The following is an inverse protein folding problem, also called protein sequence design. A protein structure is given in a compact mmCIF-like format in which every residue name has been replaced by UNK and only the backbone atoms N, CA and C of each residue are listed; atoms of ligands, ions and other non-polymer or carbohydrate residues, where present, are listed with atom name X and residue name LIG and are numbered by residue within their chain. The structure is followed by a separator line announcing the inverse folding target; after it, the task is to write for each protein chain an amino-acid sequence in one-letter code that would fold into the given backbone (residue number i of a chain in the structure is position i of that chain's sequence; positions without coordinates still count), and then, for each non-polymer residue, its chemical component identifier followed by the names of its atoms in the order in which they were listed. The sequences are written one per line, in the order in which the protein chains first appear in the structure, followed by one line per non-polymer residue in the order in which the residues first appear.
data_IF_819511501162
#
_entry.id   IF_819511501162
#
_cell.length_a   1.000
_cell.length_b   1.000
_cell.length_c   1.000
_cell.angle_alpha   90.00
_cell.angle_beta   90.00
_cell.angle_gamma   90.00
#
_symmetry.space_group_name_H-M   'P 1'
#
loop_
_entity.id
_entity.type
_entity.pdbx_description
1 polymer ?
#
# COMPACT_ATOMS: atom_id res chain seq x y z
N UNK A 1 -16.31 9.26 6.74
CA UNK A 1 -15.83 7.83 6.75
C UNK A 1 -14.66 8.05 5.34
N UNK A 2 -13.27 7.94 5.87
CA UNK A 2 -12.86 7.45 4.88
C UNK A 2 -12.95 6.44 4.29
N UNK A 3 -13.04 6.33 2.88
CA UNK A 3 -13.26 4.96 2.16
C UNK A 3 -11.99 4.40 2.28
N UNK A 4 -11.53 2.90 3.28
CA UNK A 4 -10.57 2.33 2.71
C UNK A 4 -10.46 1.46 1.54
N UNK A 5 -9.85 2.25 0.66
CA UNK A 5 -9.30 2.01 -0.72
C UNK A 5 -9.13 0.22 -0.86
N UNK A 6 -7.90 -0.05 -0.18
CA UNK A 6 -7.56 -1.39 0.10
C UNK A 6 -8.28 -2.11 0.24
N UNK A 7 -9.57 -2.05 1.30
CA UNK A 7 -10.50 -3.16 1.80
C UNK A 7 -11.63 -3.18 1.11
N UNK A 8 -11.91 -2.18 0.37
CA UNK A 8 -13.27 -2.12 -0.74
C UNK A 8 -12.88 -2.80 -2.29
N UNK A 9 -11.58 -2.77 -2.55
CA UNK A 9 -10.82 -3.52 -3.60
C UNK A 9 -11.36 -5.55 -3.54
N UNK A 10 -12.33 -5.44 -4.50
CA UNK A 10 -12.10 -6.93 -4.43
C UNK A 10 -10.55 -8.22 -5.23
N UNK A 11 -9.85 -7.23 -5.85
CA UNK A 11 -9.48 -8.24 -6.57
C UNK A 11 -7.49 -7.16 -6.27
N UNK A 12 -6.73 -8.02 -6.39
CA UNK A 12 -5.13 -7.11 -6.59
C UNK A 12 -5.15 -6.61 -7.72
N UNK A 13 -5.74 -6.76 -8.95
CA UNK A 13 -5.96 -6.48 -10.07
C UNK A 13 -6.78 -4.84 -10.30
N UNK A 14 -7.46 -4.68 -8.97
CA UNK A 14 -7.65 -2.96 -8.88
C UNK A 14 -7.35 -2.83 -7.57
N UNK A 15 -6.23 -3.11 -6.87
CA UNK A 15 -5.47 -1.90 -6.49
C UNK A 15 -3.89 -1.68 -7.27
N UNK A 16 -3.77 -2.66 -7.90
CA UNK A 16 -2.93 -2.42 -9.66
C UNK A 16 -3.18 -1.32 -10.24
N UNK A 17 -4.56 -1.67 -10.78
CA UNK A 17 -5.01 -0.30 -11.54
C UNK A 17 -4.89 1.11 -10.91
N UNK A 18 -5.12 0.76 -9.39
CA UNK A 18 -5.51 2.30 -8.83
C UNK A 18 -3.63 2.86 -8.35
N UNK A 19 -3.05 1.80 -7.92
CA UNK A 19 -1.51 2.07 -8.05
C UNK A 19 -1.15 3.10 -9.50
N UNK A 20 -1.05 2.13 -10.64
CA UNK A 20 -1.21 2.86 -11.61
C UNK A 20 -1.81 4.29 -12.60
N UNK A 21 -2.91 4.56 -11.94
CA UNK A 21 -3.95 5.24 -12.04
C UNK A 21 -3.76 6.66 -10.67
N UNK A 22 -2.86 6.14 -9.62
CA UNK A 22 -2.86 7.14 -8.58
C UNK A 22 -2.62 8.73 -8.27
N UNK A 23 -1.81 9.22 -9.31
CA UNK A 23 -1.49 10.43 -9.63
C UNK A 23 -2.57 11.32 -10.66
N UNK A 24 -2.94 10.46 -11.92
CA UNK A 24 -4.43 10.72 -12.74
C UNK A 24 -5.24 10.91 -12.32
N UNK A 25 -6.11 10.12 -10.43
CA UNK A 25 -7.04 10.21 -10.50
C UNK A 25 -7.76 11.14 -9.72
N UNK A 26 -9.05 11.82 -10.15
CA UNK A 26 -9.04 13.01 -9.11
C UNK A 26 -9.87 12.81 -7.90
N UNK A 27 -9.96 11.18 -7.56
CA UNK A 27 -10.35 10.68 -6.42
C UNK A 27 -9.47 10.68 -5.26
N UNK A 28 -9.45 11.34 -4.26
CA UNK A 28 -8.94 11.85 -3.79
C UNK A 28 -8.91 10.03 -2.06
N UNK A 29 -8.10 9.39 -2.38
CA UNK A 29 -8.23 7.96 -1.09
C UNK A 29 -7.59 8.70 -0.15
N UNK A 30 -7.93 7.77 1.06
CA UNK A 30 -7.53 8.07 2.60
C UNK A 30 -7.07 6.97 3.41
N UNK A 31 -6.25 6.78 4.03
CA UNK A 31 -5.62 5.74 5.00
C UNK A 31 -5.86 6.11 6.26
N UNK A 32 -6.76 6.47 7.23
CA UNK A 32 -7.13 7.11 8.19
C UNK A 32 -6.48 8.51 7.96
N UNK A 33 -5.20 8.76 8.59
CA UNK A 33 -4.87 10.72 8.11
C UNK A 33 -3.81 10.96 6.99
N UNK A 34 -3.94 9.60 6.22
CA UNK A 34 -2.77 9.71 5.53
C UNK A 34 -3.35 9.85 4.11
N UNK A 35 -3.68 10.50 2.85
CA UNK A 35 -4.01 10.67 2.08
C UNK A 35 -2.91 10.23 0.46
N UNK A 36 -3.62 8.81 0.17
CA UNK A 36 -3.01 7.94 -0.27
C UNK A 36 -3.12 8.58 -2.38
N UNK A 37 -2.58 9.55 -2.42
CA UNK A 37 -2.14 10.45 -3.59
C UNK A 37 -1.05 10.06 -4.78
N UNK A 38 -0.76 9.32 -4.52
CA UNK A 38 0.34 7.97 -4.97
C UNK A 38 0.56 6.76 -4.88
N UNK A 39 1.14 6.21 -6.49
CA UNK A 39 0.91 4.86 -6.75
C UNK A 39 2.07 4.30 -5.00
N UNK A 40 2.93 4.73 -4.69
CA UNK A 40 3.88 3.99 -3.19
C UNK A 40 2.67 4.14 -2.29
N UNK A 41 2.40 5.25 -1.99
CA UNK A 41 1.12 5.01 -0.85
C UNK A 41 0.18 4.31 -0.90
N UNK A 42 -0.36 3.97 -1.91
CA UNK A 42 -1.35 2.69 -2.25
C UNK A 42 -0.54 1.53 -2.34
N UNK A 43 0.79 1.18 -2.14
CA UNK A 43 1.33 0.01 -2.25
C UNK A 43 1.95 0.05 -1.34
N UNK A 44 1.72 0.89 -0.65
CA UNK A 44 2.57 0.47 0.77
C UNK A 44 1.39 0.23 1.54
N UNK A 45 0.02 0.93 1.56
CA UNK A 45 -0.97 0.80 2.03
C UNK A 45 -1.13 -0.65 2.20
N UNK A 46 -1.47 -1.51 0.72
CA UNK A 46 -1.77 -2.63 0.51
C UNK A 46 -0.81 -3.73 1.22
N UNK A 47 0.48 -3.60 0.91
CA UNK A 47 1.50 -4.35 1.68
C UNK A 47 1.16 -4.17 3.55
N UNK A 48 1.27 -3.19 3.76
CA UNK A 48 0.55 -2.67 5.53
C UNK A 48 -0.52 -3.40 5.88
N UNK A 49 -1.25 -4.07 4.91
CA UNK A 49 -2.98 -4.38 5.51
C UNK A 49 -2.84 -6.09 5.46
N UNK A 50 -1.92 -6.16 4.65
CA UNK A 50 -1.80 -7.77 4.32
C UNK A 50 -1.30 -8.30 6.04
N UNK A 51 -0.19 -7.58 6.88
CA UNK A 51 0.74 -7.88 7.35
C UNK A 51 0.21 -7.28 8.96
N UNK A 52 -0.64 -5.99 9.17
CA UNK A 52 -1.61 -5.40 9.91
C UNK A 52 -2.04 -6.33 11.07
N UNK A 53 -2.33 -6.98 10.94
CA UNK A 53 -2.82 -8.59 11.98
C UNK A 53 -1.74 -8.78 12.72
N UNK A 54 -0.69 -9.15 12.42
CA UNK A 54 0.69 -9.73 12.50
C UNK A 54 0.99 -8.89 13.72
N UNK A 55 1.56 -9.77 15.06
CA UNK A 55 1.98 -9.36 16.75
C UNK A 55 3.35 -8.57 16.29
N UNK A 56 4.27 -8.96 15.17
CA UNK A 56 5.37 -8.65 14.63
C UNK A 56 5.32 -8.55 13.47
N UNK A 57 5.80 -7.28 12.72
CA UNK A 57 6.24 -7.12 11.15
C UNK A 57 7.63 -6.87 11.03
N UNK A 58 8.47 -7.56 10.07
CA UNK A 58 9.59 -7.87 9.33
C UNK A 58 9.62 -7.08 8.22
N UNK A 59 10.54 -6.13 7.84
CA UNK A 59 10.57 -5.96 6.71
C UNK A 59 10.41 -6.82 5.44
N UNK A 60 11.07 -7.92 5.67
CA UNK A 60 10.57 -8.76 4.50
C UNK A 60 9.21 -8.77 4.51
N UNK A 61 8.72 -9.52 5.24
CA UNK A 61 7.34 -9.46 4.93
C UNK A 61 6.46 -8.17 4.30
N UNK A 62 6.73 -7.10 4.12
CA UNK A 62 5.88 -6.16 3.53
C UNK A 62 6.74 -5.95 2.42
N UNK A 63 7.79 -6.74 1.78
CA UNK A 63 8.90 -6.52 0.80
C UNK A 63 8.04 -7.66 0.07
N UNK A 64 7.67 -8.94 0.55
CA UNK A 64 7.19 -9.86 0.01
C UNK A 64 5.96 -9.30 -1.19
N UNK A 65 4.92 -8.47 -0.14
CA UNK A 65 3.81 -8.31 -0.63
C UNK A 65 4.07 -6.77 -1.61
N UNK A 66 4.94 -6.51 -1.67
CA UNK A 66 5.11 -5.28 -2.85
C UNK A 66 5.69 -6.15 -3.87
N UNK A 67 6.29 -7.31 -3.79
CA UNK A 67 6.84 -7.95 -5.23
C UNK A 67 5.68 -8.29 -5.32
N UNK A 68 5.19 -8.85 -5.01
CA UNK A 68 3.67 -9.14 -5.22
C UNK A 68 3.00 -8.27 -7.02
N UNK A 69 2.79 -7.18 -6.05
CA UNK A 69 2.47 -6.09 -6.58
C UNK A 69 3.26 -5.63 -8.18
N UNK A 70 4.59 -5.50 -8.05
CA UNK A 70 5.63 -5.68 -8.92
C UNK A 70 5.13 -6.29 -10.20
N UNK A 71 5.07 -7.80 -9.40
CA UNK A 71 5.15 -9.23 -10.33
C UNK A 71 3.32 -8.79 -11.37
N UNK A 72 3.00 -8.52 -10.81
CA UNK A 72 1.32 -7.91 -11.40
C UNK A 72 1.45 -6.68 -12.36
N UNK A 73 2.62 -6.50 -12.81
CA UNK A 73 2.66 -4.84 -13.71
C UNK A 73 2.53 -2.90 -13.19
N UNK A 74 2.39 -3.66 -11.24
CA UNK A 74 2.49 -2.03 -11.04
C UNK A 74 3.73 -1.37 -10.96
N UNK A 75 3.33 0.07 -11.28
CA UNK A 75 4.15 1.34 -11.39
C UNK A 75 3.98 2.05 -10.03
N UNK A 76 5.48 1.75 -9.67
CA UNK A 76 5.31 2.95 -8.57
C UNK A 76 7.04 2.40 -7.94
N UNK A 77 7.40 3.67 -7.04
CA UNK A 77 9.06 2.88 -6.51
C UNK A 77 8.63 2.15 -5.11
N UNK A 78 9.78 1.10 -5.39
CA UNK A 78 9.52 0.20 -4.06
C UNK A 78 10.41 0.15 -3.22
N UNK A 79 11.28 1.04 -3.34
CA UNK A 79 11.73 1.30 -1.73
C UNK A 79 11.03 2.09 -1.28
N UNK A 80 10.68 3.67 -1.86
CA UNK A 80 9.55 4.37 -1.63
C UNK A 80 8.40 3.95 -0.82
N UNK A 81 7.35 3.26 -1.32
CA UNK A 81 6.40 2.36 -0.73
C UNK A 81 6.75 1.38 0.41
N UNK A 82 7.82 0.71 0.00
CA UNK A 82 8.49 0.06 2.18
C UNK A 82 8.59 1.06 2.54
N UNK A 83 9.59 2.52 2.41
CA UNK A 83 9.21 3.50 3.62
C UNK A 83 8.54 3.97 3.93
N UNK A 84 7.45 4.21 3.56
CA UNK A 84 6.13 4.74 3.44
C UNK A 84 5.15 3.37 4.39
N UNK A 85 5.32 2.16 4.18
CA UNK A 85 4.74 1.06 4.82
C UNK A 85 5.66 1.27 6.33
N UNK A 86 6.55 1.28 6.02
CA UNK A 86 7.20 1.33 7.57
C UNK A 86 7.32 2.71 8.39
N UNK A 87 6.39 3.81 8.10
CA UNK A 87 5.59 4.87 8.66
C UNK A 87 4.65 4.37 8.97
N UNK A 88 3.70 3.50 8.16
CA UNK A 88 2.04 3.10 8.99
C UNK A 88 2.27 2.53 10.12
N UNK A 89 3.25 1.27 9.76
CA UNK A 89 3.85 0.03 10.77
C UNK A 89 4.09 0.73 12.23
N UNK A 90 3.57 1.58 13.32
CA UNK A 90 4.42 1.55 14.50
C UNK A 90 4.28 0.29 15.38
N UNK A 91 4.29 -0.92 14.36
CA UNK A 91 4.82 -2.03 15.22
C UNK A 91 6.28 -3.00 14.58
N UNK A 92 6.36 -2.21 13.57
CA UNK A 92 7.55 -2.87 12.66
C UNK A 92 8.69 -2.63 13.91
N UNK A 93 10.04 -3.60 13.46
CA UNK A 93 11.27 -3.85 14.32
C UNK A 93 11.73 -2.66 13.41
N UNK A 94 12.25 -2.10 14.66
CA UNK A 94 13.02 -0.86 15.03
C UNK A 94 14.69 -0.91 14.58
#
# INVERSE_FOLDING_TARGET
MAVDFIKDANSIEQIVDGINTAEESPEIKYFGEYKLDSGEKLAAHYAYEQVSNYDHISDDEIKTHLEELKSKDAHFDFNEALHIAKQFCNKCET
#
